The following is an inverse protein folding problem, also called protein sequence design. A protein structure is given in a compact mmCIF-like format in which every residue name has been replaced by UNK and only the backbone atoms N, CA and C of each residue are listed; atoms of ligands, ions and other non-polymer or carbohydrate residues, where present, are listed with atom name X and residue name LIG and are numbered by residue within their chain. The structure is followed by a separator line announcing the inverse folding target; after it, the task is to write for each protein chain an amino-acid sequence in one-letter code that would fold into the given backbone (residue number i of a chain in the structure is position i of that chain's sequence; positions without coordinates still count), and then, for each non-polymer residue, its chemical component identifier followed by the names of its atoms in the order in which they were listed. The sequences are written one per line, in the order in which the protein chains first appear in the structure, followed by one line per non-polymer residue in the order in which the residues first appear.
data_IF_117355195442
#
_entry.id   IF_117355195442
#
_cell.length_a   1.000
_cell.length_b   1.000
_cell.length_c   1.000
_cell.angle_alpha   90.00
_cell.angle_beta   90.00
_cell.angle_gamma   90.00
#
_symmetry.space_group_name_H-M   'P 1'
#
loop_
_entity.id
_entity.type
_entity.pdbx_description
1 polymer ?
#
# COMPACT_ATOMS: atom_id res chain seq x y z
N UNK A 1 -8.96 5.94 -23.74
CA UNK A 1 -9.10 4.95 -23.41
C UNK A 1 -7.78 4.55 -22.71
N UNK A 2 -6.50 4.63 -23.54
CA UNK A 2 -5.59 4.41 -23.05
C UNK A 2 -4.72 5.40 -22.17
N UNK A 3 -4.93 6.49 -21.94
CA UNK A 3 -4.65 7.35 -20.57
C UNK A 3 -4.72 6.85 -19.38
N UNK A 4 -5.88 6.49 -19.54
CA UNK A 4 -6.90 5.88 -18.49
C UNK A 4 -6.19 4.61 -17.94
N UNK A 5 -5.88 3.82 -18.95
CA UNK A 5 -5.20 2.41 -19.12
C UNK A 5 -3.51 2.55 -17.84
N UNK A 6 -3.07 3.37 -18.47
CA UNK A 6 -1.76 3.57 -17.88
C UNK A 6 -1.27 4.25 -16.73
N UNK A 7 -2.85 5.42 -16.31
CA UNK A 7 -2.74 6.27 -14.94
C UNK A 7 -3.25 5.02 -13.81
N UNK A 8 -4.08 3.99 -14.38
CA UNK A 8 -4.67 3.19 -13.53
C UNK A 8 -3.55 1.87 -13.20
N UNK A 9 -3.26 1.70 -13.79
CA UNK A 9 -1.86 0.64 -13.76
C UNK A 9 -0.83 1.21 -12.92
N UNK A 10 -0.06 2.58 -13.11
CA UNK A 10 0.63 3.40 -12.39
C UNK A 10 -0.35 3.24 -10.58
N UNK A 11 -1.17 3.53 -10.56
CA UNK A 11 -1.74 3.50 -9.24
C UNK A 11 -1.81 2.28 -8.59
N UNK A 12 -1.73 1.11 -9.42
CA UNK A 12 -1.74 -0.01 -8.83
C UNK A 12 -0.42 -0.52 -8.49
N UNK A 13 0.19 0.24 -9.08
CA UNK A 13 2.30 0.03 -8.85
C UNK A 13 2.34 0.83 -7.74
N UNK A 14 1.67 2.19 -7.26
CA UNK A 14 1.57 2.97 -6.08
C UNK A 14 1.37 1.92 -5.38
N UNK A 15 0.04 1.06 -4.81
CA UNK A 15 -0.19 0.62 -3.91
C UNK A 15 0.54 -0.45 -3.74
N UNK A 16 1.26 -0.84 -4.94
CA UNK A 16 2.22 -2.34 -4.25
C UNK A 16 3.15 -1.89 -3.58
N UNK A 17 4.01 -0.71 -3.98
CA UNK A 17 4.97 0.01 -3.46
C UNK A 17 4.80 0.42 -1.92
N UNK A 18 3.77 1.37 -1.58
CA UNK A 18 2.59 1.80 -0.38
C UNK A 18 3.02 0.33 0.67
N UNK A 19 2.33 -0.88 -0.04
CA UNK A 19 2.20 -2.26 1.02
C UNK A 19 3.48 -2.64 1.28
N UNK A 20 4.42 -2.85 0.29
CA UNK A 20 5.93 -2.94 0.53
C UNK A 20 6.73 -2.32 1.68
N UNK A 21 6.57 -0.58 1.22
CA UNK A 21 6.91 0.04 2.63
C UNK A 21 6.54 -0.36 4.04
N UNK A 22 5.47 -0.73 4.20
CA UNK A 22 4.86 -0.70 5.31
C UNK A 22 4.71 -1.93 5.89
N UNK A 23 5.39 -2.79 5.04
CA UNK A 23 5.76 -4.54 5.31
C UNK A 23 7.40 -4.16 5.98
N UNK A 24 8.04 -3.81 5.12
CA UNK A 24 9.21 -3.18 5.29
C UNK A 24 10.03 -2.34 6.57
N UNK A 25 9.53 -1.52 6.51
CA UNK A 25 9.62 -0.06 7.40
C UNK A 25 8.40 -0.02 8.54
N UNK A 26 7.87 -0.74 9.49
CA UNK A 26 6.49 -0.41 9.99
C UNK A 26 6.79 0.54 11.21
N UNK A 27 8.14 1.19 11.48
CA UNK A 27 8.58 2.02 12.31
C UNK A 27 8.51 3.39 11.42
N UNK A 28 8.43 3.52 9.96
CA UNK A 28 9.23 5.01 9.35
C UNK A 28 7.58 5.96 9.73
N UNK A 29 8.50 7.19 10.35
CA UNK A 29 7.57 8.33 10.42
C UNK A 29 6.37 8.37 9.46
N UNK A 30 5.79 7.93 8.21
CA UNK A 30 4.83 7.68 7.28
C UNK A 30 3.58 7.26 8.29
N UNK A 31 3.67 5.60 8.84
CA UNK A 31 2.99 5.31 9.47
C UNK A 31 3.05 5.45 11.06
N UNK A 32 3.56 6.17 11.54
CA UNK A 32 3.32 7.48 13.16
C UNK A 32 2.50 8.58 13.05
N UNK A 33 1.74 8.01 14.14
CA UNK A 33 0.46 9.38 14.29
C UNK A 33 1.08 10.09 14.63
N UNK A 34 1.04 11.36 14.44
CA UNK A 34 2.26 12.85 14.71
C UNK A 34 1.89 13.28 15.93
N UNK A 35 0.82 12.15 17.04
CA UNK A 35 1.25 12.87 18.24
C UNK A 35 1.25 11.52 19.29
N UNK A 36 1.85 10.16 18.95
CA UNK A 36 1.93 9.31 19.70
C UNK A 36 3.58 9.02 20.05
N UNK A 37 4.01 9.52 21.13
CA UNK A 37 5.36 9.44 21.87
C UNK A 37 5.06 8.04 21.95
N UNK A 38 4.28 7.02 22.08
CA UNK A 38 3.72 5.94 22.80
C UNK A 38 4.59 4.98 21.89
N UNK A 39 5.73 4.28 22.50
CA UNK A 39 6.53 3.09 21.29
C UNK A 39 5.46 2.25 20.81
N UNK A 40 5.75 1.81 19.16
CA UNK A 40 5.18 1.19 18.56
C UNK A 40 4.88 -0.15 19.04
N UNK A 41 3.82 -0.32 19.54
CA UNK A 41 3.03 -1.61 19.66
C UNK A 41 3.30 -2.93 18.70
N UNK A 42 3.74 -4.14 19.10
CA UNK A 42 3.79 -5.15 18.81
C UNK A 42 2.60 -5.63 17.99
N UNK A 43 1.51 -5.21 18.16
CA UNK A 43 0.23 -5.61 17.89
C UNK A 43 -0.19 -4.81 16.19
N UNK A 44 0.32 -3.22 16.82
CA UNK A 44 0.20 -2.10 15.56
C UNK A 44 1.47 -2.64 14.57
N UNK A 45 2.46 -2.93 14.73
CA UNK A 45 3.00 -3.39 13.81
C UNK A 45 2.80 -4.71 13.14
N UNK A 46 1.98 -5.41 13.90
CA UNK A 46 1.66 -6.88 13.45
C UNK A 46 0.60 -6.45 12.11
N UNK A 47 -0.70 -5.40 12.49
CA UNK A 47 -1.43 -4.69 11.67
C UNK A 47 -0.78 -4.27 10.38
N UNK A 48 -0.11 -3.46 10.75
CA UNK A 48 0.86 -2.20 9.64
C UNK A 48 1.11 -3.58 8.52
N UNK A 49 1.94 -4.09 9.20
CA UNK A 49 2.53 -5.46 7.98
C UNK A 49 1.08 -6.20 7.51
N UNK A 50 0.27 -6.61 8.42
CA UNK A 50 -1.15 -6.76 7.41
C UNK A 50 -2.14 -5.86 6.57
N UNK A 51 -1.91 -4.74 7.13
CA UNK A 51 -2.57 -3.83 6.20
C UNK A 51 -2.15 -3.70 4.98
N UNK A 52 -0.21 -4.19 4.83
CA UNK A 52 0.44 -3.70 4.19
C UNK A 52 0.09 -4.90 2.56
N UNK A 53 0.11 -6.03 3.12
CA UNK A 53 0.14 -7.22 2.22
C UNK A 53 -1.61 -7.20 1.81
N UNK A 54 -2.61 -6.62 2.05
CA UNK A 54 -3.44 -6.12 1.50
C UNK A 54 -3.90 -5.10 0.59
N UNK A 55 -3.22 -3.90 1.15
CA UNK A 55 -2.80 -2.76 0.20
C UNK A 55 -1.87 -3.38 -1.42
N UNK A 56 -0.82 -4.24 -0.81
CA UNK A 56 -0.16 -5.28 -2.18
C UNK A 56 -1.14 -5.88 -3.11
N UNK A 57 -2.34 -6.54 -2.42
CA UNK A 57 -3.40 -7.38 -3.04
C UNK A 57 -4.27 -5.86 -3.61
N UNK A 58 -4.65 -5.48 -3.61
CA UNK A 58 -5.77 -4.22 -3.83
C UNK A 58 -4.92 -3.63 -5.11
N UNK A 59 -3.36 -3.42 -5.04
CA UNK A 59 -2.56 -2.94 -6.01
C UNK A 59 -2.51 -3.50 -7.34
N UNK A 60 -2.52 -5.41 -7.28
CA UNK A 60 -2.46 -5.75 -8.01
C UNK A 60 -3.82 -5.81 -8.64
N UNK A 61 -5.00 -6.48 -7.90
CA UNK A 61 -6.49 -6.31 -8.61
C UNK A 61 -6.80 -4.60 -9.24
N UNK A 62 -6.09 -3.59 -9.22
CA UNK A 62 -6.15 -2.74 -9.69
C UNK A 62 -5.55 -2.56 -11.20
N UNK A 63 -4.62 -3.24 -10.71
CA UNK A 63 -3.47 -3.27 -12.24
C UNK A 63 -3.90 -4.67 -13.55
N UNK A 64 -5.09 -5.66 -12.49
CA UNK A 64 -5.75 -6.37 -13.37
C UNK A 64 -6.87 -6.13 -13.75
N UNK A 65 -7.94 -5.13 -13.55
CA UNK A 65 -9.14 -4.39 -13.72
C UNK A 65 -8.55 -3.35 -15.30
N UNK A 66 -6.89 -3.04 -14.80
CA UNK A 66 -6.39 -1.64 -15.94
C UNK A 66 -6.88 -2.93 -17.31
N UNK A 67 -6.36 -4.04 -16.94
CA UNK A 67 -6.24 -4.46 -18.46
C UNK A 67 -7.30 -5.27 -19.00
N UNK A 68 -8.77 -4.89 -18.27
CA UNK A 68 -10.09 -5.36 -19.10
C UNK A 68 -10.36 -4.08 -20.44
N UNK A 69 -9.58 -2.72 -19.87
CA UNK A 69 -9.82 -2.35 -21.01
C UNK A 69 -8.72 -1.77 -21.82
N UNK A 70 -8.26 -3.12 -22.54
CA UNK A 70 -7.25 -2.93 -23.44
C UNK A 70 -7.68 -3.55 -24.57
#
# INVERSE_FOLDING_TARGET
MFINFISTAFIGIAFIAIGLYAIRNPHSWWFRRTRDDIELSDLRIWYLKFAGKITIAIGVVVILMSLQHL
#
